data_IF_313197396830
#
_entry.id   IF_313197396830
#
_cell.length_a   1.000
_cell.length_b   1.000
_cell.length_c   1.000
_cell.angle_alpha   90.00
_cell.angle_beta   90.00
_cell.angle_gamma   90.00
#
_symmetry.space_group_name_H-M   'P 1'
#
loop_
_entity.id
_entity.type
_entity.pdbx_description
1 polymer ?
#
# COMPACT_ATOMS: atom_id res chain seq x y z
N UNK A 1 13.19 -5.21 12.03
CA UNK A 1 13.28 -4.04 11.93
C UNK A 1 12.03 -2.91 12.70
N UNK A 2 12.05 -1.89 13.36
CA UNK A 2 10.94 -1.42 14.40
C UNK A 2 10.46 -0.14 12.72
N UNK A 3 9.36 -0.90 12.22
CA UNK A 3 8.64 -0.04 11.05
C UNK A 3 7.72 1.00 11.70
N UNK A 4 6.85 0.98 12.75
CA UNK A 4 6.35 1.95 13.65
C UNK A 4 6.74 3.38 13.79
N UNK A 5 8.30 3.43 14.10
CA UNK A 5 9.25 4.24 14.19
C UNK A 5 9.32 5.25 12.90
N UNK A 6 8.81 4.90 11.94
CA UNK A 6 8.73 5.46 10.27
C UNK A 6 7.30 5.63 10.35
N UNK A 7 6.78 6.17 11.01
CA UNK A 7 5.55 6.27 11.25
C UNK A 7 4.98 7.18 12.13
N UNK A 8 4.53 8.45 11.61
CA UNK A 8 4.43 10.45 11.87
C UNK A 8 2.74 9.99 12.13
N UNK A 9 2.40 10.21 13.50
CA UNK A 9 0.85 11.16 13.50
C UNK A 9 0.85 12.17 13.41
N UNK A 10 -0.39 12.71 12.51
CA UNK A 10 -0.49 14.51 12.03
C UNK A 10 -2.37 14.55 12.57
N UNK A 11 -2.29 14.90 13.49
CA UNK A 11 -3.40 15.74 13.81
C UNK A 11 -4.50 16.14 13.51
N UNK A 12 -5.79 15.94 13.12
CA UNK A 12 -6.65 16.94 12.58
C UNK A 12 -6.30 17.27 10.78
N UNK A 13 -6.50 15.88 10.45
CA UNK A 13 -5.82 15.43 9.17
C UNK A 13 -6.83 14.27 8.45
N UNK A 14 -7.87 14.65 7.20
CA UNK A 14 -7.60 15.92 6.74
C UNK A 14 -8.84 17.42 7.27
N UNK A 15 -9.72 16.59 8.30
CA UNK A 15 -10.75 16.96 8.90
C UNK A 15 -10.21 17.01 11.13
N UNK A 16 -10.68 17.50 11.49
CA UNK A 16 -10.51 17.67 12.89
C UNK A 16 -11.24 16.64 13.49
N UNK A 17 -10.53 16.05 14.38
CA UNK A 17 -10.93 14.57 15.32
C UNK A 17 -10.13 13.48 14.37
N UNK A 18 -9.52 13.32 13.29
CA UNK A 18 -8.54 13.02 12.85
C UNK A 18 -7.04 12.59 13.27
N UNK A 19 -6.65 11.45 13.78
CA UNK A 19 -5.43 10.82 14.27
C UNK A 19 -4.45 10.23 13.00
N UNK A 20 -3.87 11.25 11.91
CA UNK A 20 -4.06 10.96 10.24
C UNK A 20 -2.26 9.96 10.74
N UNK A 21 -2.00 8.75 10.23
CA UNK A 21 -0.77 7.60 9.85
C UNK A 21 -0.31 8.49 8.65
N UNK A 22 0.83 9.14 8.93
CA UNK A 22 1.67 9.33 7.68
C UNK A 22 2.98 8.21 7.39
N UNK A 23 2.60 7.97 6.46
CA UNK A 23 3.53 6.77 6.41
C UNK A 23 5.05 7.42 5.09
N UNK A 24 4.99 8.66 4.79
CA UNK A 24 5.85 9.18 3.78
C UNK A 24 7.80 9.11 4.66
N UNK A 25 7.91 9.15 5.66
CA UNK A 25 9.15 8.72 6.22
C UNK A 25 9.26 7.31 6.01
N UNK A 26 8.87 6.63 6.35
CA UNK A 26 8.62 4.60 6.08
C UNK A 26 9.21 5.23 4.68
N UNK A 27 8.05 5.40 3.32
CA UNK A 27 8.05 5.08 1.94
C UNK A 27 9.67 6.21 1.80
N UNK A 28 10.53 6.87 2.46
CA UNK A 28 11.45 7.76 1.87
C UNK A 28 12.55 7.13 2.60
N UNK A 29 12.94 6.20 3.36
CA UNK A 29 13.72 5.41 3.64
C UNK A 29 13.57 4.09 2.81
N UNK A 30 14.46 3.49 1.72
CA UNK A 30 14.57 2.52 1.18
C UNK A 30 14.51 1.47 1.59
N UNK A 31 15.57 1.05 2.68
CA UNK A 31 14.95 -0.17 3.83
C UNK A 31 14.21 -0.37 4.49
N UNK A 32 13.80 0.79 4.81
CA UNK A 32 12.20 0.55 6.12
C UNK A 32 11.21 0.43 4.71
N UNK A 33 11.03 0.99 3.95
CA UNK A 33 10.11 0.50 2.47
C UNK A 33 10.32 -0.98 2.35
N UNK A 34 11.41 -0.97 1.43
CA UNK A 34 11.66 -2.94 1.30
C UNK A 34 11.57 -4.18 2.55
N UNK A 35 11.96 -3.47 3.88
CA UNK A 35 11.19 -4.09 5.17
C UNK A 35 9.67 -4.41 4.97
N UNK A 36 9.12 -2.74 5.18
CA UNK A 36 7.33 -3.14 4.94
C UNK A 36 6.94 -4.17 4.06
N UNK A 37 7.42 -4.40 2.62
CA UNK A 37 6.93 -4.68 1.57
C UNK A 37 7.07 -6.36 1.88
N UNK A 38 8.22 -6.22 2.50
CA UNK A 38 9.03 -7.96 2.39
C UNK A 38 7.71 -8.77 3.81
N UNK A 39 8.00 -7.63 4.62
CA UNK A 39 6.91 -8.30 5.78
C UNK A 39 5.32 -8.49 5.24
N UNK A 40 4.47 -7.50 4.73
CA UNK A 40 3.44 -7.37 4.04
C UNK A 40 3.47 -8.95 3.07
N UNK A 41 4.40 -9.27 2.38
CA UNK A 41 4.36 -10.58 1.30
C UNK A 41 4.76 -11.63 2.41
N UNK A 42 5.14 -11.71 2.94
CA UNK A 42 6.12 -13.32 4.01
C UNK A 42 4.92 -13.79 4.30
N UNK A 43 3.31 -13.62 4.80
CA UNK A 43 2.54 -14.36 5.24
C UNK A 43 1.90 -15.41 4.03
N UNK A 44 2.42 -14.86 2.43
CA UNK A 44 1.35 -15.28 1.44
C UNK A 44 2.71 -15.61 0.15
N UNK A 45 3.80 -15.86 0.87
CA UNK A 45 4.94 -16.42 -0.63
C UNK A 45 4.62 -17.58 -1.36
N UNK A 46 4.06 -18.86 -0.28
CA UNK A 46 3.09 -19.76 -0.98
C UNK A 46 1.80 -20.00 -1.33
N UNK A 47 1.69 -18.64 -0.99
CA UNK A 47 -0.19 -18.63 -1.59
C UNK A 47 -0.44 -19.05 -2.70
N UNK A 48 0.17 -19.19 -3.88
CA UNK A 48 -0.13 -18.45 -5.14
C UNK A 48 -0.97 -17.26 -5.83
N UNK A 49 -0.96 -16.22 -5.11
CA UNK A 49 -1.70 -15.28 -5.11
C UNK A 49 -1.71 -14.45 -6.53
N UNK A 50 -2.68 -14.73 -7.44
CA UNK A 50 -3.01 -14.18 -8.79
C UNK A 50 -3.00 -12.33 -9.02
N UNK A 51 -3.60 -12.27 -7.98
CA UNK A 51 -3.16 -10.75 -7.86
C UNK A 51 -3.37 -9.93 -6.54
N UNK A 52 -3.08 -8.71 -6.85
CA UNK A 52 -3.07 -7.87 -5.76
C UNK A 52 -3.93 -6.60 -5.69
N UNK A 53 -4.76 -6.28 -5.00
CA UNK A 53 -5.58 -5.12 -5.64
C UNK A 53 -5.05 -3.73 -4.27
N UNK A 54 -5.02 -2.95 -4.98
CA UNK A 54 -4.61 -1.57 -4.81
C UNK A 54 -5.98 -0.73 -4.43
N UNK A 55 -6.37 -0.03 -3.03
CA UNK A 55 -7.35 0.79 -3.06
C UNK A 55 -6.58 2.52 -2.84
N UNK A 56 -7.06 3.54 -4.44
CA UNK A 56 -6.25 4.63 -4.42
C UNK A 56 -6.67 5.18 -2.92
N UNK A 57 -5.50 6.79 -3.50
CA UNK A 57 -4.31 6.40 -4.31
C UNK A 57 -3.05 6.17 -3.62
N UNK A 58 -2.87 5.86 -1.80
CA UNK A 58 -2.12 5.45 -1.01
C UNK A 58 -2.03 4.09 -1.12
N UNK A 59 -2.95 3.47 -1.72
CA UNK A 59 -2.55 1.94 -1.51
C UNK A 59 -1.57 1.15 -2.57
N UNK A 60 -1.91 1.99 -3.62
CA UNK A 60 -0.86 1.19 -4.78
C UNK A 60 1.06 2.11 -4.51
N UNK A 61 1.00 2.71 -3.54
CA UNK A 61 2.72 2.90 -3.41
C UNK A 61 2.97 1.60 -2.93
N UNK A 62 2.21 1.00 -2.02
CA UNK A 62 2.64 -0.34 -1.22
C UNK A 62 2.15 -1.55 -1.81
N UNK A 63 1.03 -1.42 -2.54
CA UNK A 63 0.45 -2.79 -3.21
C UNK A 63 1.38 -3.00 -4.74
N UNK A 64 1.70 -1.90 -5.17
CA UNK A 64 2.75 -2.70 -6.69
C UNK A 64 3.66 -3.52 -6.06
N UNK A 65 4.99 -3.01 -5.06
CA UNK A 65 5.84 -3.33 -4.87
C UNK A 65 5.37 -4.77 -4.41
N UNK A 66 4.07 -5.09 -3.70
CA UNK A 66 3.42 -6.32 -2.81
C UNK A 66 3.26 -7.42 -4.02
N UNK A 67 2.42 -6.98 -5.22
CA UNK A 67 2.51 -7.62 -6.24
C UNK A 67 3.75 -8.37 -6.94
N UNK A 68 4.74 -7.54 -7.34
CA UNK A 68 5.68 -7.94 -7.70
C UNK A 68 6.69 -9.01 -7.16
N UNK A 69 6.40 -8.60 -5.46
CA UNK A 69 7.56 -9.76 -4.73
C UNK A 69 6.42 -11.15 -4.66
N UNK A 70 5.16 -10.95 -4.51
CA UNK A 70 4.02 -12.07 -4.96
C UNK A 70 3.91 -12.86 -6.43
N UNK A 71 4.87 -11.99 -7.61
CA UNK A 71 4.51 -12.43 -8.71
C UNK A 71 3.34 -12.54 -9.41
N UNK A 72 2.50 -11.18 -8.25
CA UNK A 72 1.04 -11.42 -9.27
C UNK A 72 0.90 -10.14 -10.05
N UNK A 73 -0.65 -9.99 -10.50
CA UNK A 73 -1.02 -8.91 -10.99
C UNK A 73 -1.22 -7.86 -10.18
N UNK A 74 -1.14 -6.45 -11.12
CA UNK A 74 -1.69 -5.56 -9.85
C UNK A 74 -2.87 -4.64 -10.31
N UNK A 75 -4.06 -4.71 -9.33
CA UNK A 75 -5.17 -4.23 -9.84
C UNK A 75 -5.60 -3.01 -9.12
N UNK A 76 -5.90 -1.78 -9.81
CA UNK A 76 -6.29 -0.36 -8.93
C UNK A 76 -7.59 -0.43 -9.01
N UNK A 77 -8.04 -0.22 -7.78
CA UNK A 77 -9.04 0.45 -7.31
C UNK A 77 -9.24 1.76 -7.17
N UNK A 78 -10.06 2.25 -8.15
CA UNK A 78 -10.23 4.31 -8.07
C UNK A 78 -11.64 4.39 -7.59
N UNK A 79 -11.95 6.08 -7.28
CA UNK A 79 -13.25 6.04 -7.15
C UNK A 79 -14.10 6.30 -8.63
N UNK A 80 -15.44 6.63 -8.81
CA UNK A 80 -16.08 6.45 -10.04
C UNK A 80 -15.06 7.60 -10.61
N UNK A 81 -15.55 7.18 -12.56
CA UNK A 81 -14.99 8.39 -13.39
C UNK A 81 -13.34 8.77 -13.21
N UNK A 82 -12.31 7.52 -12.95
CA UNK A 82 -11.22 7.79 -12.48
C UNK A 82 -10.74 6.19 -13.33
N UNK A 83 -11.42 5.68 -14.04
CA UNK A 83 -11.03 4.29 -15.15
C UNK A 83 -11.45 4.26 -16.02
N UNK A 84 -10.25 4.32 -17.11
CA UNK A 84 -10.56 4.84 -18.36
C UNK A 84 -10.96 3.72 -19.31
N UNK A 85 -11.44 2.07 -19.05
CA UNK A 85 -11.97 1.47 -19.32
C UNK A 85 -13.22 0.27 -19.03
N UNK A 86 -14.12 -0.43 -19.39
CA UNK A 86 -15.17 -1.29 -18.24
C UNK A 86 -14.52 -1.53 -17.19
N UNK A 87 -14.97 -1.90 -16.25
CA UNK A 87 -14.52 -2.39 -14.60
C UNK A 87 -14.93 -3.36 -14.91
N UNK A 88 -14.02 -4.23 -13.80
CA UNK A 88 -14.67 -5.86 -13.42
C UNK A 88 -15.82 -5.81 -12.71
N UNK A 89 -16.88 -6.50 -13.20
CA UNK A 89 -18.09 -6.50 -12.78
C UNK A 89 -18.00 -7.73 -11.70
#
# INVERSE_FOLDING_TARGET
MDLAAYIRNVPDFPIPGIQFKDITPLLRDGRALRAAVEQMAAPFIDSQIDCVVGIESRGFILGTPLALMLQAGFVPVRKPGKLPADKLG
#
